data_IF_625954119660
#
_entry.id   IF_625954119660
#
_cell.length_a   1.000
_cell.length_b   1.000
_cell.length_c   1.000
_cell.angle_alpha   90.00
_cell.angle_beta   90.00
_cell.angle_gamma   90.00
#
_symmetry.space_group_name_H-M   'P 1'
#
loop_
_entity.id
_entity.type
_entity.pdbx_description
1 polymer ?
#
# COMPACT_ATOMS: atom_id res chain seq x y z
N UNK A 1 3.66 -4.96 21.28
CA UNK A 1 3.32 -6.61 21.05
C UNK A 1 3.25 -6.13 19.20
N UNK A 2 3.87 -7.53 18.85
CA UNK A 2 3.66 -7.21 17.26
C UNK A 2 2.56 -7.62 16.73
N UNK A 3 2.14 -7.74 15.44
CA UNK A 3 0.88 -8.31 15.01
C UNK A 3 1.40 -10.06 14.68
N UNK A 4 0.32 -11.10 15.09
CA UNK A 4 0.73 -12.41 14.64
C UNK A 4 0.97 -12.68 13.20
N UNK A 5 2.00 -13.98 13.13
CA UNK A 5 2.27 -14.04 11.76
C UNK A 5 1.15 -14.41 10.67
N UNK A 6 -0.34 -14.86 11.40
CA UNK A 6 -1.41 -15.57 10.86
C UNK A 6 -1.80 -14.46 10.09
N UNK A 7 -2.00 -13.40 10.61
CA UNK A 7 -2.90 -11.66 10.57
C UNK A 7 -2.19 -10.95 9.27
N UNK A 8 -0.84 -11.40 9.39
CA UNK A 8 0.47 -10.64 8.80
C UNK A 8 -0.11 -11.08 6.80
N UNK A 9 -0.30 -12.56 6.80
CA UNK A 9 -0.90 -13.49 6.14
C UNK A 9 -2.49 -13.04 5.02
N UNK A 10 -3.37 -12.97 5.83
CA UNK A 10 -4.39 -12.54 6.15
C UNK A 10 -4.49 -11.58 4.96
N UNK A 11 -4.11 -9.94 5.15
CA UNK A 11 -4.17 -9.16 4.92
C UNK A 11 -3.15 -9.02 3.46
N UNK A 12 -2.27 -9.33 3.59
CA UNK A 12 -1.80 -9.59 2.10
C UNK A 12 -2.09 -10.29 1.60
N UNK A 13 -3.38 -11.26 1.49
CA UNK A 13 -3.96 -12.05 0.86
C UNK A 13 -5.27 -11.24 0.13
N UNK A 14 -5.74 -10.56 1.23
CA UNK A 14 -6.84 -9.14 0.94
C UNK A 14 -6.36 -8.49 -0.37
N UNK A 15 -5.36 -7.86 0.00
CA UNK A 15 -4.59 -6.62 -0.57
C UNK A 15 -4.06 -7.26 -2.19
N UNK A 16 -3.67 -8.09 -2.62
CA UNK A 16 -3.63 -8.95 -3.17
C UNK A 16 -4.72 -8.98 -4.33
N UNK A 17 -5.73 -9.89 -3.73
CA UNK A 17 -6.81 -9.94 -4.14
C UNK A 17 -7.79 -9.05 -4.61
N UNK A 18 -7.44 -8.28 -3.97
CA UNK A 18 -8.53 -6.31 -4.62
C UNK A 18 -7.85 -6.00 -5.79
N UNK A 19 -6.13 -5.93 -5.80
CA UNK A 19 -5.36 -5.78 -7.15
C UNK A 19 -5.95 -6.44 -8.06
N UNK A 20 -6.29 -7.61 -8.26
CA UNK A 20 -6.57 -8.51 -9.07
C UNK A 20 -8.03 -8.53 -9.64
N UNK A 21 -8.94 -8.02 -8.56
CA UNK A 21 -10.20 -7.45 -8.90
C UNK A 21 -10.35 -6.34 -9.79
N UNK A 22 -9.20 -5.25 -9.74
CA UNK A 22 -9.23 -4.29 -10.15
C UNK A 22 -8.53 -4.13 -11.14
N UNK A 23 -7.63 -4.93 -11.74
CA UNK A 23 -7.46 -5.46 -12.94
C UNK A 23 -8.02 -5.57 -14.08
N UNK A 24 -9.06 -6.64 -13.68
CA UNK A 24 -9.94 -7.03 -13.89
C UNK A 24 -11.21 -6.36 -14.55
N UNK A 25 -11.62 -5.53 -14.11
CA UNK A 25 -12.67 -4.58 -13.64
C UNK A 25 -12.49 -3.71 -14.96
N UNK A 26 -11.52 -3.08 -14.30
CA UNK A 26 -11.06 -1.92 -15.64
C UNK A 26 -10.33 -2.51 -17.20
N UNK A 27 -9.64 -4.04 -16.84
CA UNK A 27 -9.55 -4.61 -18.35
C UNK A 27 -8.27 -4.37 -18.83
N UNK A 28 -7.59 -4.12 -17.69
CA UNK A 28 -5.82 -3.53 -17.90
C UNK A 28 -5.50 -4.86 -18.54
N UNK A 29 -4.12 -4.64 -19.44
CA UNK A 29 -3.56 -5.40 -19.83
C UNK A 29 -2.22 -6.10 -19.54
N UNK A 30 -1.58 -4.72 -19.06
CA UNK A 30 -0.37 -4.61 -18.85
C UNK A 30 -0.01 -3.86 -17.55
N UNK A 31 0.96 -4.20 -16.73
CA UNK A 31 1.29 -3.17 -15.48
C UNK A 31 2.57 -3.17 -14.88
N UNK A 32 3.45 -2.41 -14.31
CA UNK A 32 4.79 -2.58 -13.91
C UNK A 32 4.75 -2.82 -12.43
N UNK A 33 5.52 -3.55 -11.51
CA UNK A 33 4.81 -3.64 -10.57
C UNK A 33 6.47 -3.03 -9.67
N UNK A 34 6.16 -2.10 -8.62
CA UNK A 34 7.40 -1.61 -7.74
C UNK A 34 7.51 -1.86 -7.17
N UNK A 35 8.61 -2.61 -6.22
CA UNK A 35 8.16 -3.47 -5.25
C UNK A 35 9.42 -3.14 -4.42
N UNK A 36 9.31 -3.48 -2.95
CA UNK A 36 10.50 -3.31 -1.70
C UNK A 36 11.63 -4.45 -2.04
N UNK A 37 12.63 -4.07 -1.88
CA UNK A 37 13.72 -5.36 -1.93
C UNK A 37 14.12 -5.97 -0.52
N UNK A 38 12.79 -6.73 0.06
CA UNK A 38 13.36 -7.60 0.76
C UNK A 38 11.95 -8.92 0.55
N UNK A 39 12.07 -9.93 1.32
CA UNK A 39 10.97 -11.18 1.27
C UNK A 39 9.67 -10.77 1.29
N UNK A 40 8.73 -9.65 1.75
CA UNK A 40 7.50 -9.09 1.70
C UNK A 40 7.43 -8.55 0.56
N UNK A 41 8.29 -7.72 -0.08
CA UNK A 41 8.01 -7.36 -1.33
C UNK A 41 8.40 -8.15 -2.43
N UNK A 42 9.26 -8.91 -2.45
CA UNK A 42 9.56 -10.11 -2.92
C UNK A 42 8.47 -11.33 -3.23
N UNK A 43 7.81 -11.35 -2.28
CA UNK A 43 6.43 -12.53 -2.54
C UNK A 43 5.55 -11.65 -2.74
N UNK A 44 4.94 -10.46 -2.54
CA UNK A 44 3.75 -9.60 -3.25
C UNK A 44 4.04 -9.91 -4.66
N UNK A 45 5.41 -9.16 -5.17
CA UNK A 45 5.64 -9.06 -6.36
C UNK A 45 5.48 -10.66 -7.47
N UNK A 46 6.17 -11.53 -6.82
CA UNK A 46 6.28 -12.88 -7.24
C UNK A 46 4.53 -13.38 -7.44
N UNK A 47 3.82 -12.96 -6.56
CA UNK A 47 2.34 -13.67 -5.82
C UNK A 47 1.48 -13.00 -7.67
N UNK A 48 1.62 -11.59 -7.63
CA UNK A 48 0.81 -10.79 -8.48
C UNK A 48 1.48 -10.99 -10.03
N UNK A 49 2.88 -11.43 -10.13
CA UNK A 49 3.21 -11.79 -11.54
C UNK A 49 2.70 -12.92 -11.93
N UNK A 50 2.32 -13.61 -11.30
CA UNK A 50 1.58 -15.08 -11.34
C UNK A 50 0.44 -15.35 -11.84
N UNK A 51 -0.54 -14.54 -11.41
CA UNK A 51 -1.93 -14.36 -11.13
C UNK A 51 -2.34 -13.71 -12.30
N UNK A 52 -1.43 -12.31 -12.38
CA UNK A 52 -1.67 -11.73 -13.51
C UNK A 52 -1.36 -12.38 -14.91
N UNK A 53 -0.24 -13.43 -15.21
CA UNK A 53 -0.53 -14.31 -15.99
C UNK A 53 -1.15 -15.22 -15.93
N UNK A 54 -1.68 -15.90 -15.54
CA UNK A 54 -3.15 -16.74 -15.32
C UNK A 54 -4.30 -16.03 -15.90
N UNK A 55 -4.57 -14.74 -16.06
CA UNK A 55 -5.30 -13.57 -16.46
C UNK A 55 -5.20 -12.72 -17.31
N UNK A 56 -4.04 -13.48 -18.48
CA UNK A 56 -3.36 -12.43 -19.60
C UNK A 56 -3.29 -11.54 -19.04
N UNK A 57 -2.80 -10.89 -18.33
CA UNK A 57 -2.46 -9.60 -17.70
C UNK A 57 -0.59 -9.49 -17.51
N UNK A 58 0.12 -8.78 -18.78
CA UNK A 58 1.73 -8.74 -18.60
C UNK A 58 2.23 -7.99 -17.45
N UNK A 59 2.79 -8.29 -16.82
CA UNK A 59 4.01 -7.20 -15.95
C UNK A 59 5.26 -7.28 -16.88
N UNK A 60 4.88 -6.38 -16.89
CA UNK A 60 6.05 -5.46 -18.47
C UNK A 60 7.54 -5.31 -17.61
N UNK A 61 7.17 -4.96 -16.47
CA UNK A 61 8.51 -4.15 -14.98
C UNK A 61 8.25 -4.38 -14.08
N UNK A 62 9.58 -5.19 -13.25
CA UNK A 62 9.69 -5.78 -11.73
C UNK A 62 10.36 -4.58 -11.19
N UNK A 63 10.43 -3.77 -11.20
CA UNK A 63 11.51 -2.11 -10.54
C UNK A 63 11.29 -2.63 -8.72
N UNK A 64 12.62 -3.00 -8.77
CA UNK A 64 13.62 -3.15 -7.05
C UNK A 64 13.85 -0.95 -6.44
N UNK A 65 13.17 -1.08 -5.48
CA UNK A 65 13.51 0.00 -4.62
C UNK A 65 14.22 -0.91 -3.47
N UNK A 66 15.37 -0.36 -3.15
CA UNK A 66 16.43 -0.42 -2.43
C UNK A 66 16.09 0.26 -1.29
N UNK A 67 16.06 -0.13 0.38
CA UNK A 67 15.66 0.54 1.36
C UNK A 67 16.70 0.95 1.97
N UNK A 68 17.92 0.38 1.66
CA UNK A 68 19.35 1.01 2.46
C UNK A 68 19.68 2.28 1.68
N UNK A 69 19.39 2.02 0.16
CA UNK A 69 20.19 3.29 -0.41
C UNK A 69 18.69 3.80 -0.90
N UNK A 70 17.58 3.97 -0.09
CA UNK A 70 16.39 4.89 -0.46
C UNK A 70 16.63 5.41 -2.10
N UNK A 71 16.74 4.31 -3.05
CA UNK A 71 17.02 4.47 -4.29
C UNK A 71 16.62 3.26 -5.39
N UNK A 72 15.83 3.65 -6.42
CA UNK A 72 16.17 2.44 -7.40
C UNK A 72 17.51 1.95 -8.01
N UNK A 73 17.60 0.86 -8.20
CA UNK A 73 19.11 0.53 -8.78
C UNK A 73 18.76 0.70 -10.28
N UNK A 74 18.14 1.63 -10.94
CA UNK A 74 17.71 1.64 -12.32
C UNK A 74 17.58 3.11 -12.70
N UNK A 75 17.53 3.28 -14.07
CA UNK A 75 17.16 4.18 -14.66
C UNK A 75 15.38 4.52 -14.11
N UNK A 76 14.97 5.14 -12.86
CA UNK A 76 13.25 4.95 -12.97
C UNK A 76 12.50 5.47 -14.14
N UNK A 77 13.29 6.97 -14.44
CA UNK A 77 12.52 7.58 -14.83
C UNK A 77 12.34 6.87 -16.86
N UNK A 78 13.44 6.64 -16.96
CA UNK A 78 12.90 6.26 -18.70
C UNK A 78 12.67 4.78 -18.42
N UNK A 79 12.84 3.66 -17.60
CA UNK A 79 12.22 2.71 -17.48
C UNK A 79 10.31 2.63 -17.16
N UNK A 80 9.75 3.64 -16.63
CA UNK A 80 8.32 4.24 -17.04
C UNK A 80 7.87 4.77 -18.14
N UNK A 81 8.93 5.37 -18.54
CA UNK A 81 8.22 6.53 -19.69
C UNK A 81 8.71 5.41 -21.38
N UNK A 82 9.82 4.57 -20.89
CA UNK A 82 9.47 3.40 -21.96
C UNK A 82 8.81 2.09 -22.37
N UNK A 83 8.58 2.20 -21.05
CA UNK A 83 7.51 1.23 -20.80
C UNK A 83 6.23 1.42 -21.23
N UNK A 84 5.52 0.38 -21.88
CA UNK A 84 4.20 0.53 -23.22
C UNK A 84 2.72 0.34 -21.81
N UNK A 85 3.00 -0.08 -20.41
CA UNK A 85 1.93 -0.18 -19.40
C UNK A 85 1.84 1.23 -19.17
N UNK A 86 0.61 1.73 -18.51
CA UNK A 86 0.22 3.15 -17.54
C UNK A 86 -0.05 2.61 -16.71
N UNK A 87 -0.05 1.25 -15.85
CA UNK A 87 -0.16 0.92 -15.00
C UNK A 87 0.48 0.43 -13.77
N UNK A 88 0.75 1.82 -13.09
CA UNK A 88 1.68 1.06 -11.95
C UNK A 88 1.67 0.91 -10.13
N UNK A 89 1.70 -0.66 -9.94
CA UNK A 89 1.41 -1.01 -8.55
C UNK A 89 2.69 -1.11 -7.93
N UNK A 90 2.50 -0.75 -6.94
CA UNK A 90 3.58 -0.19 -5.92
C UNK A 90 3.05 -0.98 -4.32
N UNK A 91 4.07 -1.87 -4.23
CA UNK A 91 4.06 -3.14 -3.15
C UNK A 91 5.12 -3.35 -2.31
N UNK A 92 5.37 -2.00 -1.36
CA UNK A 92 5.94 -1.43 -0.48
C UNK A 92 5.37 -1.43 1.00
N UNK A 93 5.96 -1.06 1.80
CA UNK A 93 5.64 0.02 3.27
C UNK A 93 5.69 0.83 2.82
N UNK A 94 4.61 1.81 3.94
CA UNK A 94 4.61 3.37 4.52
C UNK A 94 5.49 4.06 4.02
N UNK A 95 7.06 3.72 4.44
CA UNK A 95 8.19 4.60 4.61
C UNK A 95 9.02 4.32 2.76
N UNK A 96 8.82 3.22 2.05
CA UNK A 96 9.06 2.97 0.91
C UNK A 96 8.36 3.74 -0.11
N UNK A 97 6.81 3.97 0.26
CA UNK A 97 5.88 4.48 -0.42
C UNK A 97 6.41 5.62 -0.51
N UNK A 98 6.10 6.74 0.35
CA UNK A 98 6.48 7.59 0.69
C UNK A 98 7.53 8.35 -0.40
N UNK A 99 9.04 7.99 -0.07
CA UNK A 99 10.09 7.90 -0.74
C UNK A 99 10.09 7.52 -2.27
N UNK A 100 9.32 6.73 -2.92
CA UNK A 100 8.95 6.58 -4.54
C UNK A 100 8.28 7.81 -4.84
N UNK A 101 7.05 8.09 -4.32
CA UNK A 101 6.09 8.69 -4.37
C UNK A 101 6.83 10.04 -4.71
N UNK A 102 7.64 10.35 -3.54
CA UNK A 102 8.88 12.20 -3.95
C UNK A 102 9.78 11.95 -4.91
N UNK A 103 9.97 10.70 -5.36
CA UNK A 103 10.92 10.63 -6.49
C UNK A 103 10.23 10.92 -7.95
N UNK A 104 8.86 10.07 -8.08
CA UNK A 104 8.03 10.16 -9.14
C UNK A 104 7.33 11.62 -9.25
N UNK A 105 7.45 12.51 -8.38
CA UNK A 105 6.58 13.76 -8.09
C UNK A 105 8.03 14.54 -8.95
N UNK A 106 9.27 14.42 -8.19
CA UNK A 106 10.32 14.98 -9.08
C UNK A 106 10.43 15.07 -10.28
N UNK A 107 10.38 13.82 -10.61
CA UNK A 107 10.16 13.36 -11.93
C UNK A 107 8.78 13.47 -12.84
N UNK A 108 7.76 14.12 -12.66
CA UNK A 108 6.67 14.28 -12.95
C UNK A 108 5.99 12.75 -13.79
N UNK A 109 5.95 11.55 -12.36
CA UNK A 109 5.76 10.51 -13.35
C UNK A 109 4.51 9.85 -12.17
N UNK A 110 4.26 11.06 -11.79
CA UNK A 110 2.38 10.48 -11.15
C UNK A 110 1.47 10.45 -12.16
N UNK A 111 1.18 12.27 -12.30
CA UNK A 111 0.40 12.07 -13.11
C UNK A 111 0.31 13.27 -14.38
N UNK A 112 0.29 13.00 -16.00
CA UNK A 112 -2.18 12.58 -15.78
C UNK A 112 -1.01 11.04 -16.51
N UNK A 113 0.05 11.08 -16.58
CA UNK A 113 0.21 9.65 -17.92
C UNK A 113 0.42 8.01 -17.03
N UNK A 114 0.30 8.25 -15.53
CA UNK A 114 0.11 6.85 -15.08
C UNK A 114 -0.98 7.01 -13.83
N UNK A 115 -1.65 5.69 -13.84
CA UNK A 115 -2.30 5.41 -13.12
C UNK A 115 -1.79 3.95 -11.65
N UNK A 116 -1.50 5.09 -10.54
CA UNK A 116 -0.71 4.50 -9.23
C UNK A 116 -1.78 3.79 -8.52
N UNK A 117 -0.70 2.23 -8.16
CA UNK A 117 -2.25 1.75 -6.90
C UNK A 117 -0.95 1.66 -5.78
N UNK A 118 -1.72 1.79 -4.80
CA UNK A 118 -0.64 1.73 -3.81
C UNK A 118 -1.30 0.87 -2.73
N UNK A 119 -0.75 -0.18 -2.43
CA UNK A 119 -0.57 -1.11 -1.34
C UNK A 119 -0.90 -0.90 0.33
N UNK A 120 -0.40 0.08 -0.15
CA UNK A 120 -0.12 1.01 1.36
C UNK A 120 -0.71 2.33 1.29
N UNK A 121 -1.50 2.77 2.94
CA UNK A 121 -1.96 4.21 2.33
C UNK A 121 -0.78 5.17 3.18
N UNK A 122 -1.43 6.34 2.45
CA UNK A 122 -0.13 7.28 2.62
C UNK A 122 -0.51 8.43 3.08
N UNK A 123 -0.46 8.91 3.91
CA UNK A 123 -0.85 10.32 4.90
C UNK A 123 -0.59 11.88 4.03
N UNK A 124 -1.19 12.59 3.20
CA UNK A 124 -1.03 14.05 2.26
C UNK A 124 -0.05 14.40 2.99
N UNK A 125 -0.30 14.84 4.54
CA UNK A 125 0.89 15.73 5.08
C UNK A 125 2.38 15.09 4.89
N UNK A 126 2.64 13.88 4.62
CA UNK A 126 3.96 13.86 4.21
C UNK A 126 4.48 14.60 2.75
N UNK A 127 3.61 15.23 2.01
CA UNK A 127 4.10 15.74 0.70
C UNK A 127 3.71 17.27 1.16
N UNK A 128 4.21 17.90 0.01
CA UNK A 128 3.87 19.24 0.25
C UNK A 128 1.97 19.76 -0.55
N UNK A 129 1.85 20.53 0.38
CA UNK A 129 0.87 21.25 -0.42
C UNK A 129 0.44 21.33 -1.95
N UNK A 130 1.82 22.00 -2.30
CA UNK A 130 1.71 21.87 -4.06
C UNK A 130 1.83 20.61 -4.81
N UNK A 131 2.42 19.84 -4.28
CA UNK A 131 2.66 18.65 -5.09
C UNK A 131 1.43 17.71 -4.42
N UNK A 132 0.67 18.03 -3.78
CA UNK A 132 -0.55 17.15 -3.53
C UNK A 132 -1.90 17.13 -4.30
N UNK A 133 -1.93 18.15 -5.38
CA UNK A 133 -2.39 17.94 -6.63
C UNK A 133 -2.15 17.53 -7.60
N UNK A 134 -0.57 17.01 -7.41
CA UNK A 134 -0.25 15.80 -8.85
C UNK A 134 -0.45 14.45 -8.22
N UNK A 135 -1.08 14.72 -6.85
CA UNK A 135 -1.28 13.10 -6.14
C UNK A 135 -2.73 12.24 -6.81
N UNK A 136 -3.72 13.58 -6.99
CA UNK A 136 -4.69 13.13 -7.86
C UNK A 136 -5.04 12.29 -8.59
N UNK A 137 -5.73 11.09 -8.17
CA UNK A 137 -6.19 10.12 -9.39
C UNK A 137 -5.13 8.70 -8.65
N UNK A 138 -4.28 9.18 -7.93
CA UNK A 138 -3.69 7.48 -7.20
C UNK A 138 -4.56 6.97 -6.73
N UNK A 139 -4.69 5.58 -6.82
CA UNK A 139 -5.38 4.99 -5.99
C UNK A 139 -5.47 3.89 -5.19
N UNK A 140 -5.29 3.57 -3.32
CA UNK A 140 -5.04 2.86 -2.42
C UNK A 140 -5.83 1.76 -2.10
N UNK A 141 -5.49 0.51 -2.43
CA UNK A 141 -5.71 -0.12 -1.57
C UNK A 141 -5.72 -0.25 -0.06
N UNK A 142 -6.75 -0.46 0.79
CA UNK A 142 -6.57 -0.33 2.26
C UNK A 142 -7.60 -1.73 3.16
N UNK A 143 -6.95 -2.38 3.47
CA UNK A 143 -8.15 -3.33 4.83
C UNK A 143 -9.23 -2.65 5.29
N UNK A 144 -10.34 -3.02 4.93
CA UNK A 144 -11.66 -2.34 6.06
C UNK A 144 -11.55 -2.40 6.95
N UNK A 145 -11.58 -0.74 7.56
CA UNK A 145 -12.21 -0.63 9.27
C UNK A 145 -14.03 -0.13 8.93
N UNK A 146 -14.37 -0.69 9.95
CA UNK A 146 -15.89 -0.71 9.96
C UNK A 146 -16.81 0.51 9.74
N UNK A 147 -16.23 1.12 10.23
CA UNK A 147 -16.63 2.69 9.84
C UNK A 147 -16.82 3.28 7.94
N UNK A 148 -15.80 2.23 7.69
CA UNK A 148 -16.04 2.68 6.05
C UNK A 148 -17.52 1.83 5.29
N UNK A 149 -17.71 0.95 5.90
CA UNK A 149 -18.97 0.31 5.23
C UNK A 149 -20.24 -0.55 6.01
N UNK A 150 -20.53 0.86 6.77
CA UNK A 150 -21.77 0.59 7.80
C UNK A 150 -21.89 -0.83 8.45
N UNK A 151 -20.43 -1.40 8.31
CA UNK A 151 -20.36 -2.60 9.37
C UNK A 151 -19.93 -2.13 10.98
N UNK A 152 -21.41 -2.63 11.66
CA UNK A 152 -21.44 -2.35 13.42
C UNK A 152 -20.24 -2.50 13.93
N UNK A 153 -18.94 -2.01 14.35
CA UNK A 153 -17.76 -1.77 15.19
C UNK A 153 -18.46 -1.98 16.54
N UNK A 154 -18.10 -3.13 16.86
CA UNK A 154 -18.27 -2.71 18.61
C UNK A 154 -17.40 -1.75 19.50
N UNK A 155 -17.94 -0.18 19.30
CA UNK A 155 -17.45 1.21 19.87
C UNK A 155 -17.33 0.57 21.45
N UNK A 156 -18.33 -0.12 22.19
CA UNK A 156 -18.18 -0.34 23.60
C UNK A 156 -16.90 -1.23 23.60
N UNK A 157 -16.59 -2.04 23.24
CA UNK A 157 -15.16 -3.07 23.30
C UNK A 157 -13.91 -2.68 23.02
N UNK A 158 -13.88 -1.30 22.12
CA UNK A 158 -12.88 -0.85 21.41
C UNK A 158 -12.57 0.48 22.22
N UNK A 159 -13.75 1.15 22.88
CA UNK A 159 -13.70 2.23 24.09
C UNK A 159 -13.00 1.55 25.27
N UNK A 160 -13.37 0.90 25.78
CA UNK A 160 -12.61 -0.55 27.20
C UNK A 160 -11.50 -0.76 26.30
N UNK A 161 -11.25 -0.86 25.17
CA UNK A 161 -9.48 -1.58 25.05
C UNK A 161 -8.87 0.17 24.80
N UNK A 162 -9.21 1.00 24.69
CA UNK A 162 -8.40 2.75 24.72
C UNK A 162 -8.07 3.15 26.22
N UNK A 163 -9.47 2.80 27.37
CA UNK A 163 -9.22 3.52 28.52
C UNK A 163 -8.13 2.07 29.44
N UNK A 164 -8.34 0.63 28.68
CA UNK A 164 -6.69 -0.53 29.27
C UNK A 164 -5.93 0.41 28.81
N UNK A 165 -5.69 0.43 27.52
CA UNK A 165 -4.14 1.24 26.84
C UNK A 165 -3.90 2.41 28.14
N UNK A 166 -4.96 3.30 28.33
CA UNK A 166 -4.70 4.55 28.22
C UNK A 166 -4.24 4.60 30.31
N UNK A 167 -4.51 3.43 30.78
CA UNK A 167 -4.54 3.12 31.92
C UNK A 167 -2.39 2.43 32.20
N UNK A 168 -2.88 1.31 31.20
CA UNK A 168 -1.23 1.27 31.60
C UNK A 168 0.12 1.18 30.29
N UNK A 169 -0.09 2.25 29.57
CA UNK A 169 0.66 2.74 28.86
C UNK A 169 0.09 3.71 28.15
N UNK A 170 0.10 5.12 28.91
CA UNK A 170 -0.13 6.35 28.75
C UNK A 170 0.84 6.81 27.58
N UNK A 171 1.81 6.72 27.40
CA UNK A 171 2.65 7.39 26.28
C UNK A 171 2.66 6.39 25.33
N UNK A 172 1.96 5.38 25.32
CA UNK A 172 2.22 4.89 23.39
C UNK A 172 0.84 5.00 23.11
N UNK A 173 -0.16 5.53 23.82
CA UNK A 173 -1.96 5.59 23.18
C UNK A 173 -1.67 6.59 21.94
N UNK A 174 -2.37 5.67 20.61
CA UNK A 174 -2.03 6.51 19.88
C UNK A 174 -3.37 7.41 19.79
N UNK A 175 -3.71 8.61 20.04
CA UNK A 175 -5.08 9.53 19.67
C UNK A 175 -6.12 8.84 19.12
N UNK A 176 -7.07 9.28 19.93
CA UNK A 176 -8.47 8.94 19.16
C UNK A 176 -8.52 8.20 17.75
N UNK A 177 -7.92 8.87 17.18
CA UNK A 177 -8.17 8.95 15.40
C UNK A 177 -7.05 7.81 14.95
N UNK A 178 -6.16 7.50 15.22
CA UNK A 178 -4.32 7.02 15.28
C UNK A 178 -4.34 5.26 15.19
N UNK A 179 -5.68 4.58 15.98
CA UNK A 179 -5.10 3.23 16.02
C UNK A 179 -4.80 2.63 14.27
N UNK A 180 -3.58 2.19 13.78
CA UNK A 180 -3.37 2.02 12.77
C UNK A 180 -4.66 0.19 12.97
N UNK A 181 -4.76 0.14 11.53
CA UNK A 181 -5.91 -0.99 11.32
C UNK A 181 -4.70 -2.63 12.02
N UNK A 182 -3.60 -2.66 11.57
CA UNK A 182 -2.86 -3.55 12.73
C UNK A 182 -3.08 -3.76 13.86
N UNK A 183 -3.16 -2.56 15.29
CA UNK A 183 -3.33 -2.48 16.18
C UNK A 183 -4.49 -3.20 16.69
N UNK A 184 -5.69 -2.49 15.40
CA UNK A 184 -7.12 -3.05 15.92
C UNK A 184 -6.91 -4.56 15.90
N UNK A 185 -6.92 -4.95 14.80
CA UNK A 185 -6.90 -6.58 14.60
C UNK A 185 -6.08 -7.60 15.06
N UNK A 186 -4.69 -6.84 16.05
CA UNK A 186 -3.92 -7.51 16.91
C UNK A 186 -4.78 -7.58 18.25
N UNK A 187 -5.84 -6.89 18.31
CA UNK A 187 -6.47 -6.57 19.34
C UNK A 187 -7.62 -7.70 19.02
N UNK A 188 -7.96 -8.20 18.25
CA UNK A 188 -9.11 -9.21 17.97
C UNK A 188 -8.67 -10.58 17.84
N UNK A 189 -7.55 -10.27 17.63
CA UNK A 189 -6.80 -12.30 17.46
C UNK A 189 -6.09 -12.33 18.87
N UNK A 190 -6.90 -11.96 19.98
CA UNK A 190 -6.27 -11.95 21.38
C UNK A 190 -7.67 -12.59 21.95
#
# INVERSE_FOLDING_TARGET
MWPSKQMKKEFAATQKKTILILCEQYKWKSCIIIYKNDEYGYNGMKFLTQKFSTMNIKTLEKIKFDIKQQNFQIDFKNTLLDSSSRIVIVWTNEKSTITILEKALEDNLIGPYFVWILTTTVALYYFNQRQNKELIGILTVEPVKGDFIDVPINTTLLNEAYKIWKYYEPDTVPGEANVSSYGLFTFDAT
#
